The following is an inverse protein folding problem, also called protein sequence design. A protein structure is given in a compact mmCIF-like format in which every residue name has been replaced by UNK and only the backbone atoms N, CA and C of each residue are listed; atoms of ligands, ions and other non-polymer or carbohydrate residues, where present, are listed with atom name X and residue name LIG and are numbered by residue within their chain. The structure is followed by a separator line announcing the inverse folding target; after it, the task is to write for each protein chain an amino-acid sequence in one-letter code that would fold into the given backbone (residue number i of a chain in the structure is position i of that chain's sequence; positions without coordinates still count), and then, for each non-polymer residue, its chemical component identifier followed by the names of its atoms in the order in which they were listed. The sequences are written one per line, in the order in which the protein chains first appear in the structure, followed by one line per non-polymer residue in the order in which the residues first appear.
data_IF_339717619599
#
_entry.id   IF_339717619599
#
_cell.length_a   1.000
_cell.length_b   1.000
_cell.length_c   1.000
_cell.angle_alpha   90.00
_cell.angle_beta   90.00
_cell.angle_gamma   90.00
#
_symmetry.space_group_name_H-M   'P 1'
#
loop_
_entity.id
_entity.type
_entity.pdbx_description
1 polymer ?
#
# COMPACT_ATOMS: atom_id res chain seq x y z
N UNK A 1 37.96 22.93 -35.53
CA UNK A 1 38.45 22.20 -33.95
C UNK A 1 37.28 21.34 -34.23
N UNK A 2 37.40 20.08 -33.54
CA UNK A 2 35.85 19.46 -32.84
C UNK A 2 36.08 19.49 -31.40
N UNK A 3 34.98 19.85 -30.92
CA UNK A 3 35.11 20.17 -29.69
C UNK A 3 35.41 18.54 -28.79
N UNK A 4 35.17 18.61 -27.00
CA UNK A 4 35.85 17.86 -26.50
C UNK A 4 34.52 16.58 -26.35
N UNK A 5 34.68 15.49 -26.65
CA UNK A 5 33.77 14.28 -26.10
C UNK A 5 33.61 14.52 -24.90
N UNK A 6 32.51 14.72 -24.10
CA UNK A 6 31.82 14.31 -22.68
C UNK A 6 31.92 12.88 -22.15
N UNK A 7 32.86 12.48 -21.91
CA UNK A 7 32.77 10.72 -21.14
C UNK A 7 31.43 11.32 -20.04
N UNK A 8 30.36 10.58 -20.36
CA UNK A 8 29.56 10.60 -18.79
C UNK A 8 30.22 8.99 -17.86
N UNK A 9 30.19 9.47 -16.83
CA UNK A 9 30.80 8.16 -16.19
C UNK A 9 29.88 6.68 -16.15
N UNK A 10 30.46 5.84 -16.21
CA UNK A 10 29.38 4.54 -16.28
C UNK A 10 28.35 4.56 -14.99
N UNK A 11 27.24 4.18 -15.32
CA UNK A 11 26.20 4.08 -14.59
C UNK A 11 26.88 2.95 -13.80
N UNK A 12 26.70 3.24 -12.35
CA UNK A 12 26.54 2.05 -11.12
C UNK A 12 25.42 1.09 -11.39
N UNK A 13 25.66 -0.12 -11.11
CA UNK A 13 24.61 -1.00 -10.55
C UNK A 13 23.66 -0.61 -9.35
N UNK A 14 22.88 -0.49 -9.40
CA UNK A 14 21.64 -0.21 -8.39
C UNK A 14 21.83 -1.83 -7.46
N UNK A 15 22.43 -1.55 -6.47
CA UNK A 15 22.29 -2.35 -5.17
C UNK A 15 20.96 -2.61 -4.78
N UNK A 16 21.10 -3.70 -4.78
CA UNK A 16 19.97 -4.75 -4.00
C UNK A 16 19.63 -4.25 -2.60
N UNK A 17 18.21 -3.40 -2.50
CA UNK A 17 17.95 -3.19 -1.40
C UNK A 17 16.68 -3.72 -1.26
N UNK A 18 16.70 -5.09 -0.85
CA UNK A 18 15.53 -5.93 -0.56
C UNK A 18 15.05 -5.14 1.21
N UNK A 19 14.36 -4.17 0.78
CA UNK A 19 13.84 -3.72 2.34
C UNK A 19 12.65 -5.17 2.79
N UNK A 20 13.21 -5.93 3.52
CA UNK A 20 12.85 -6.85 3.89
C UNK A 20 12.69 -6.00 5.65
N UNK A 21 11.82 -5.65 5.98
CA UNK A 21 11.55 -5.40 7.53
C UNK A 21 10.68 -4.30 7.73
N UNK A 22 9.57 -4.64 7.19
CA UNK A 22 7.81 -3.90 7.70
C UNK A 22 7.40 -4.99 8.03
N UNK A 23 7.17 -5.18 9.72
CA UNK A 23 6.63 -5.55 10.61
C UNK A 23 6.28 -5.42 11.77
N UNK A 24 5.38 -4.14 11.91
CA UNK A 24 5.17 -4.09 13.30
C UNK A 24 4.14 -2.73 12.75
N UNK A 25 2.93 -2.81 13.71
CA UNK A 25 1.49 -1.36 13.16
C UNK A 25 0.78 -1.23 12.00
N UNK A 26 0.73 -2.45 11.24
CA UNK A 26 -0.51 -2.39 10.49
C UNK A 26 -1.55 -3.21 10.87
N UNK A 27 -2.32 -3.02 11.92
CA UNK A 27 -3.24 -4.12 12.25
C UNK A 27 -4.13 -4.91 11.45
N UNK A 28 -4.08 -5.53 10.66
CA UNK A 28 -5.44 -5.96 9.70
C UNK A 28 -6.26 -6.65 9.98
N UNK A 29 -7.47 -6.08 9.47
CA UNK A 29 -8.99 -6.99 10.03
C UNK A 29 -8.63 -8.17 10.28
N UNK A 30 -8.25 -8.73 11.81
CA UNK A 30 -8.19 -9.78 12.10
C UNK A 30 -7.24 -10.36 11.47
N UNK A 31 -5.89 -10.59 11.86
CA UNK A 31 -4.63 -12.10 11.45
C UNK A 31 -4.57 -12.27 10.21
N UNK A 32 -5.19 -11.16 8.75
CA UNK A 32 -5.09 -11.46 7.39
C UNK A 32 -3.29 -10.51 6.99
N UNK A 33 -2.51 -11.27 6.46
CA UNK A 33 -1.05 -10.66 5.88
C UNK A 33 -1.53 -10.17 4.72
N UNK A 34 -1.38 -8.64 4.30
CA UNK A 34 -2.15 -8.52 3.13
C UNK A 34 -0.62 -8.12 2.52
N UNK A 35 -0.54 -8.08 0.75
CA UNK A 35 0.35 -8.18 -0.19
C UNK A 35 0.22 -7.21 -0.86
N UNK A 36 0.70 -6.71 -1.85
CA UNK A 36 0.30 -5.74 -2.63
C UNK A 36 -0.57 -5.73 -3.82
N UNK A 37 -0.13 -7.48 -4.29
CA UNK A 37 -1.33 -8.02 -4.85
C UNK A 37 -2.53 -8.33 -4.35
N UNK A 38 -2.88 -8.37 -3.00
CA UNK A 38 -4.25 -8.63 -2.24
C UNK A 38 -4.73 -7.81 -1.09
N UNK A 39 -4.44 -6.48 -1.52
CA UNK A 39 -5.29 -5.56 -0.41
C UNK A 39 -6.26 -4.63 -0.90
N UNK A 40 -7.06 -3.53 -0.28
CA UNK A 40 -8.04 -3.18 -0.78
C UNK A 40 -8.15 -2.34 0.53
N UNK A 41 -8.94 -1.16 -0.01
CA UNK A 41 -9.08 0.04 0.94
C UNK A 41 -10.48 0.41 0.85
N UNK A 42 -11.34 0.38 1.96
CA UNK A 42 -12.80 0.65 2.21
C UNK A 42 -13.33 1.49 3.63
N UNK A 43 -14.02 1.54 3.02
CA UNK A 43 -14.56 2.64 4.61
C UNK A 43 -14.74 1.72 6.14
N UNK A 44 -14.33 2.19 6.88
CA UNK A 44 -14.86 2.03 8.68
C UNK A 44 -16.19 1.76 9.16
N UNK A 45 -16.43 3.31 8.67
CA UNK A 45 -17.87 3.24 8.98
C UNK A 45 -18.25 3.42 7.61
N UNK A 46 -19.72 2.77 6.93
CA UNK A 46 -19.47 2.44 5.63
C UNK A 46 -20.39 3.91 4.93
N UNK A 47 -19.68 4.62 3.57
CA UNK A 47 -20.31 5.50 3.28
C UNK A 47 -22.15 5.48 3.19
N UNK A 48 -22.43 4.42 3.34
CA UNK A 48 -24.50 4.55 2.99
C UNK A 48 -24.87 5.09 4.74
N UNK A 49 -23.91 4.87 5.70
CA UNK A 49 -24.41 5.47 6.68
C UNK A 49 -23.95 6.27 6.98
N UNK A 50 -23.50 7.46 6.16
CA UNK A 50 -22.60 8.58 6.40
C UNK A 50 -21.46 8.86 6.81
N UNK A 51 -20.54 7.68 6.55
CA UNK A 51 -19.12 7.57 6.79
C UNK A 51 -17.93 8.86 5.70
N UNK A 52 -17.76 9.45 6.09
CA UNK A 52 -16.70 10.18 5.17
C UNK A 52 -15.28 9.72 4.46
N UNK A 53 -15.28 9.98 3.24
CA UNK A 53 -14.00 9.81 2.50
C UNK A 53 -12.89 10.46 3.17
N UNK A 54 -12.10 10.12 4.41
CA UNK A 54 -11.36 10.69 4.68
C UNK A 54 -10.71 8.84 5.22
N UNK A 55 -8.72 9.71 5.22
CA UNK A 55 -8.02 8.86 5.51
C UNK A 55 -8.03 8.08 6.84
N UNK A 56 -9.03 8.46 7.77
CA UNK A 56 -9.11 7.99 9.21
C UNK A 56 -10.46 7.31 9.42
N UNK A 57 -10.97 7.41 7.80
CA UNK A 57 -12.08 6.42 7.87
C UNK A 57 -11.98 5.50 6.82
N UNK A 58 -10.93 4.49 6.83
CA UNK A 58 -10.04 4.28 5.65
C UNK A 58 -9.28 2.90 6.48
N UNK A 59 -9.52 1.59 5.85
CA UNK A 59 -9.35 0.51 6.55
C UNK A 59 -8.97 -0.48 5.49
N UNK A 60 -7.24 -1.05 5.82
CA UNK A 60 -6.97 -1.71 4.72
C UNK A 60 -7.45 -3.44 5.52
N UNK A 61 -7.54 -4.03 3.98
CA UNK A 61 -7.84 -5.52 4.40
C UNK A 61 -8.12 -6.30 3.13
N UNK A 62 -7.77 -7.50 3.02
CA UNK A 62 -7.83 -8.64 1.77
C UNK A 62 -9.38 -8.09 1.06
N UNK A 63 -9.15 -8.69 0.40
CA UNK A 63 -10.48 -8.85 -0.78
C UNK A 63 -11.97 -9.54 0.26
N UNK A 64 -11.44 -11.00 0.49
CA UNK A 64 -12.20 -11.54 1.34
C UNK A 64 -12.95 -10.93 2.74
N UNK A 65 -11.80 -10.39 3.30
CA UNK A 65 -13.05 -9.81 4.93
C UNK A 65 -13.61 -8.60 4.11
N UNK A 66 -12.93 -8.09 2.97
CA UNK A 66 -13.37 -6.34 2.58
C UNK A 66 -14.65 -6.91 2.16
N UNK A 67 -14.91 -7.97 1.54
CA UNK A 67 -16.43 -8.65 0.38
C UNK A 67 -17.02 -9.33 1.95
N UNK A 68 -16.31 -9.33 2.84
CA UNK A 68 -17.62 -10.20 3.80
C UNK A 68 -17.92 -8.62 4.94
N UNK A 69 -17.49 -7.94 5.24
CA UNK A 69 -17.93 -7.15 5.95
C UNK A 69 -19.42 -6.16 5.30
N UNK A 70 -19.33 -6.07 4.13
CA UNK A 70 -20.09 -5.34 3.43
C UNK A 70 -20.70 -3.85 4.08
N UNK A 71 -21.89 -3.53 4.25
CA UNK A 71 -22.55 -2.36 5.37
C UNK A 71 -22.11 -2.56 6.40
N UNK A 72 -21.45 -3.12 6.98
CA UNK A 72 -20.55 -2.93 8.34
C UNK A 72 -19.47 -2.61 8.91
N UNK A 73 -19.80 -1.62 10.25
CA UNK A 73 -17.93 -1.52 10.49
C UNK A 73 -17.10 -2.15 10.44
N UNK A 74 -16.07 -1.75 10.81
CA UNK A 74 -15.30 -2.43 11.23
C UNK A 74 -14.35 -2.47 12.46
#
# INVERSE_FOLDING_TARGET
VPGPALAYPHAEPADDARDEDDDEDAAPARGCKLSWDDFTIDHIKPHSKGGASRLENAALMCRHHNSAKGNRNV
#
